data_IF_043868210768
#
_entry.id   IF_043868210768
#
_cell.length_a   1.000
_cell.length_b   1.000
_cell.length_c   1.000
_cell.angle_alpha   90.00
_cell.angle_beta   90.00
_cell.angle_gamma   90.00
#
_symmetry.space_group_name_H-M   'P 1'
#
loop_
_entity.id
_entity.type
_entity.pdbx_description
1 polymer ?
#
# COMPACT_ATOMS: atom_id res chain seq x y z
N UNK A 1 -15.77 2.57 -4.91
CA UNK A 1 -15.28 2.14 -6.49
C UNK A 1 -15.62 0.69 -6.20
N UNK A 2 -15.15 0.28 -7.57
CA UNK A 2 -15.34 -1.32 -8.26
C UNK A 2 -14.28 -1.99 -6.92
N UNK A 3 -14.92 -3.32 -6.90
CA UNK A 3 -14.16 -4.45 -5.99
C UNK A 3 -12.58 -4.58 -7.20
N UNK A 4 -11.83 -4.70 -7.42
CA UNK A 4 -10.84 -5.63 -8.14
C UNK A 4 -11.18 -7.48 -8.38
N UNK A 5 -11.13 -7.28 -9.54
CA UNK A 5 -11.34 -8.83 -9.78
C UNK A 5 -10.19 -9.35 -9.79
N UNK A 6 -9.72 -10.92 -9.94
CA UNK A 6 -8.60 -11.12 -10.49
C UNK A 6 -7.69 -10.54 -11.97
N UNK A 7 -8.67 -10.42 -12.56
CA UNK A 7 -8.13 -9.94 -14.36
C UNK A 7 -7.73 -8.64 -14.27
N UNK A 8 -8.10 -7.37 -13.35
CA UNK A 8 -7.55 -6.67 -12.87
C UNK A 8 -6.61 -6.56 -12.56
N UNK A 9 -6.06 -7.38 -11.21
CA UNK A 9 -4.41 -7.25 -10.64
C UNK A 9 -3.95 -7.61 -11.52
N UNK A 10 -4.44 -8.77 -12.54
CA UNK A 10 -3.08 -8.93 -13.58
C UNK A 10 -3.01 -7.72 -14.83
N UNK A 11 -3.91 -6.83 -15.14
CA UNK A 11 -3.86 -5.62 -15.81
C UNK A 11 -2.76 -4.91 -15.46
N UNK A 12 -3.40 -4.48 -13.48
CA UNK A 12 -2.39 -3.65 -13.03
C UNK A 12 -0.72 -4.18 -12.77
N UNK A 13 -0.89 -5.43 -12.56
CA UNK A 13 0.99 -5.88 -12.50
C UNK A 13 1.62 -6.13 -14.19
N UNK A 14 1.14 -5.66 -15.36
CA UNK A 14 1.51 -5.74 -16.62
C UNK A 14 1.58 -4.81 -16.77
N UNK A 15 0.81 -3.30 -16.12
CA UNK A 15 1.19 -2.22 -15.98
C UNK A 15 2.34 -1.17 -15.81
N UNK A 16 2.34 -2.52 -14.38
CA UNK A 16 3.73 -1.97 -13.51
C UNK A 16 5.06 -2.58 -14.22
N UNK A 17 5.12 -3.59 -14.86
CA UNK A 17 6.22 -4.34 -15.95
C UNK A 17 6.71 -3.99 -16.50
N UNK A 18 5.34 -3.02 -17.46
CA UNK A 18 5.67 -2.21 -18.52
C UNK A 18 6.19 -0.54 -18.50
N UNK A 19 6.19 -0.44 -17.25
CA UNK A 19 6.51 0.99 -16.66
C UNK A 19 8.04 1.17 -15.83
N UNK A 20 7.81 0.36 -15.03
CA UNK A 20 8.36 0.62 -13.87
C UNK A 20 9.58 -1.19 -13.73
N UNK A 21 9.03 -1.63 -14.84
CA UNK A 21 9.97 -3.15 -14.34
C UNK A 21 10.15 -3.78 -13.09
N UNK A 22 8.60 -3.70 -12.80
CA UNK A 22 8.75 -4.34 -11.41
C UNK A 22 7.32 -5.45 -11.74
N UNK A 23 7.76 -6.69 -11.77
CA UNK A 23 6.74 -7.59 -12.03
C UNK A 23 5.86 -8.18 -10.44
N UNK A 24 4.99 -8.27 -11.09
CA UNK A 24 3.72 -8.86 -10.33
C UNK A 24 3.29 -7.90 -9.08
N UNK A 25 4.25 -6.37 -9.61
CA UNK A 25 3.35 -5.28 -8.69
C UNK A 25 2.02 -4.75 -8.94
N UNK A 26 0.84 -5.45 -7.78
CA UNK A 26 -0.62 -4.94 -8.37
C UNK A 26 -1.05 -3.54 -7.52
N UNK A 27 0.29 -2.69 -7.02
CA UNK A 27 -0.31 -0.98 -6.55
C UNK A 27 1.19 -0.73 -6.14
N UNK A 28 0.88 0.71 -5.47
CA UNK A 28 1.82 1.12 -4.30
C UNK A 28 0.49 1.46 -3.46
N UNK A 29 0.84 1.59 -2.41
CA UNK A 29 -0.26 2.03 -1.27
C UNK A 29 0.75 2.61 -0.33
N UNK A 30 -0.03 4.06 -0.13
CA UNK A 30 0.76 5.47 1.19
C UNK A 30 -0.86 5.71 1.56
N UNK A 31 -0.40 6.40 2.29
CA UNK A 31 -1.38 6.92 3.74
C UNK A 31 -0.86 8.50 3.54
N UNK A 32 -2.08 9.65 3.89
CA UNK A 32 -2.28 10.85 3.74
C UNK A 32 -2.93 11.73 4.40
N UNK A 33 -2.59 12.35 5.38
CA UNK A 33 -3.33 12.79 6.42
C UNK A 33 -4.01 14.34 5.80
N UNK A 34 -5.60 13.93 5.51
CA UNK A 34 -6.42 15.31 4.33
C UNK A 34 -7.07 15.59 5.97
N UNK A 35 -6.38 17.10 6.26
CA UNK A 35 -6.69 18.25 7.11
C UNK A 35 -8.10 18.93 7.17
N UNK A 36 -8.68 18.36 8.28
CA UNK A 36 -10.00 18.84 8.69
C UNK A 36 -10.29 19.89 9.74
N UNK A 37 -11.01 20.43 9.71
CA UNK A 37 -11.48 21.08 11.00
C UNK A 37 -12.34 20.02 11.85
N UNK A 38 -11.61 20.18 12.81
CA UNK A 38 -11.77 19.29 14.25
C UNK A 38 -13.48 19.10 14.54
N UNK A 39 -14.08 18.28 14.28
CA UNK A 39 -15.54 17.53 15.19
C UNK A 39 -15.71 18.41 16.11
N UNK A 40 -17.07 18.81 16.54
CA UNK A 40 -17.07 19.69 18.41
C UNK A 40 -16.70 18.38 18.89
N UNK A 41 -16.26 18.81 20.48
CA UNK A 41 -15.87 17.56 21.62
C UNK A 41 -14.94 16.65 21.09
N UNK A 42 -14.53 16.67 19.87
CA UNK A 42 -12.84 15.32 19.65
C UNK A 42 -11.87 15.27 19.84
N UNK A 43 -11.94 16.30 21.09
CA UNK A 43 -10.34 16.20 21.24
C UNK A 43 -9.44 16.78 20.68
N UNK A 44 -8.53 15.15 21.10
CA UNK A 44 -7.18 15.10 20.35
C UNK A 44 -7.04 13.86 19.06
N UNK A 45 -8.21 13.24 19.15
CA UNK A 45 -8.45 12.36 18.12
C UNK A 45 -7.91 12.38 16.67
N UNK A 46 -8.15 13.32 16.30
CA UNK A 46 -7.94 13.85 14.93
C UNK A 46 -6.20 14.54 14.43
N UNK A 47 -6.18 14.93 15.91
CA UNK A 47 -4.48 15.45 16.07
C UNK A 47 -3.75 14.76 15.83
N UNK A 48 -3.00 15.31 14.73
CA UNK A 48 -1.45 14.73 13.86
C UNK A 48 -0.17 15.30 14.75
N UNK A 49 1.03 14.40 14.07
CA UNK A 49 2.10 15.22 14.61
C UNK A 49 2.65 16.30 14.26
N UNK A 50 1.59 16.54 12.89
CA UNK A 50 1.93 18.33 12.24
C UNK A 50 1.37 19.41 12.73
N UNK A 51 0.71 19.01 14.12
CA UNK A 51 -0.15 19.57 15.19
C UNK A 51 -1.36 20.47 14.28
N UNK A 52 -1.98 18.93 13.18
CA UNK A 52 -3.47 19.84 13.01
C UNK A 52 -4.37 19.03 12.66
N UNK A 53 -5.64 18.87 12.45
CA UNK A 53 -6.73 18.06 12.78
C UNK A 53 -6.46 17.37 11.35
N UNK A 54 -6.42 15.80 11.37
CA UNK A 54 -6.60 15.27 9.84
C UNK A 54 -7.68 14.01 10.22
N UNK A 55 -8.18 13.51 9.04
CA UNK A 55 -8.15 12.23 8.78
C UNK A 55 -6.92 11.49 7.89
N UNK A 56 -7.23 10.15 8.45
CA UNK A 56 -5.87 9.53 7.09
C UNK A 56 -7.17 8.93 6.23
N UNK A 57 -6.64 9.15 4.78
CA UNK A 57 -6.71 8.42 4.07
C UNK A 57 -5.38 7.27 3.41
N UNK A 58 -5.86 6.22 3.20
CA UNK A 58 -5.42 5.32 2.69
C UNK A 58 -5.72 5.09 0.95
N UNK A 59 -4.60 5.10 0.25
CA UNK A 59 -4.63 4.76 -0.85
C UNK A 59 -3.65 3.81 -1.70
N UNK A 60 -4.01 3.19 -2.72
CA UNK A 60 -3.61 2.12 -3.61
C UNK A 60 -3.63 2.66 -5.08
N UNK A 61 -2.72 3.08 -5.89
CA UNK A 61 -3.09 3.32 -7.30
C UNK A 61 -1.98 2.43 -7.78
N UNK A 62 -2.10 2.34 -9.20
CA UNK A 62 -1.77 1.39 -10.36
C UNK A 62 -0.23 2.33 -10.67
N UNK A 63 0.09 1.78 -12.17
CA UNK A 63 1.64 2.51 -12.90
C UNK A 63 1.15 3.43 -13.49
N UNK A 64 -0.50 3.82 -13.79
CA UNK A 64 -0.84 4.84 -14.54
C UNK A 64 -1.46 6.30 -13.61
N UNK A 65 -0.89 5.92 -12.06
CA UNK A 65 -1.21 7.01 -11.10
C UNK A 65 -3.01 6.75 -10.90
N UNK A 66 -3.35 5.90 -10.98
CA UNK A 66 -4.92 5.87 -11.17
C UNK A 66 -5.49 5.07 -9.62
N UNK A 67 -5.86 5.62 -8.56
CA UNK A 67 -6.82 5.08 -7.85
C UNK A 67 -7.28 3.63 -8.39
N UNK A 68 -7.27 2.92 -7.19
CA UNK A 68 -7.87 2.13 -7.30
C UNK A 68 -8.68 1.38 -6.32
N UNK A 69 -7.78 1.92 -4.81
CA UNK A 69 -8.22 1.32 -4.10
C UNK A 69 -8.46 2.67 -2.89
N UNK A 70 -9.32 3.16 -2.01
CA UNK A 70 -9.77 3.74 -1.43
C UNK A 70 -10.55 4.19 0.00
N UNK A 71 -9.57 4.31 1.38
CA UNK A 71 -10.22 4.03 2.21
C UNK A 71 -9.77 4.93 3.24
N UNK A 72 -11.37 6.41 3.76
CA UNK A 72 -10.93 7.09 4.16
C UNK A 72 -11.77 6.81 6.02
N UNK A 73 -11.39 7.13 6.99
CA UNK A 73 -11.39 7.23 8.10
C UNK A 73 -10.95 7.04 9.18
N UNK A 74 -9.70 7.08 8.79
CA UNK A 74 -8.55 6.71 9.99
C UNK A 74 -8.52 8.40 11.13
N UNK A 75 -8.53 7.48 12.09
CA UNK A 75 -8.06 9.03 12.77
C UNK A 75 -6.56 9.84 12.81
N UNK A 76 -6.54 10.98 12.56
CA UNK A 76 -5.24 11.71 12.46
C UNK A 76 -4.41 11.47 13.38
N UNK A 77 -4.45 10.64 14.58
CA UNK A 77 -3.30 9.85 15.63
C UNK A 77 -2.74 8.92 14.84
N UNK A 78 -3.33 8.15 13.78
CA UNK A 78 -2.81 6.74 13.57
C UNK A 78 -1.87 6.87 12.77
N UNK A 79 -0.95 6.06 12.20
CA UNK A 79 0.48 5.70 11.38
C UNK A 79 -0.30 4.99 10.25
N UNK A 80 0.44 4.97 9.04
CA UNK A 80 0.19 4.41 8.02
C UNK A 80 -0.10 2.89 8.51
N UNK A 81 0.58 2.20 9.00
CA UNK A 81 0.53 0.72 9.83
C UNK A 81 -0.73 0.59 10.41
N UNK A 82 -0.72 1.20 11.56
CA UNK A 82 -2.15 1.77 12.20
C UNK A 82 -3.49 1.46 11.38
N UNK A 83 -3.48 3.19 10.38
CA UNK A 83 -4.77 3.06 9.24
C UNK A 83 -4.84 1.82 8.47
N UNK A 84 -3.53 0.65 7.73
CA UNK A 84 -3.56 -0.47 6.74
C UNK A 84 -4.31 -1.29 7.85
N UNK A 85 -3.83 -1.39 9.10
CA UNK A 85 -4.30 -2.86 10.14
C UNK A 85 -5.64 -2.56 10.09
N UNK A 86 -6.72 -1.59 10.34
CA UNK A 86 -7.97 -1.32 10.90
C UNK A 86 -8.48 -0.52 9.38
N UNK A 87 -8.44 -0.75 8.31
CA UNK A 87 -8.93 -0.47 6.93
C UNK A 87 -9.35 -1.91 6.28
N UNK A 88 -10.85 -1.88 5.92
CA UNK A 88 -11.34 -3.33 5.01
C UNK A 88 -10.40 -3.58 3.91
N UNK A 89 -9.17 -2.99 3.42
CA UNK A 89 -8.27 -3.24 2.48
C UNK A 89 -7.45 -4.51 3.47
N UNK A 90 -6.97 -3.58 4.24
CA UNK A 90 -5.77 -3.97 5.08
C UNK A 90 -6.65 -5.17 5.62
N UNK A 91 -7.55 -5.26 6.26
CA UNK A 91 -8.42 -6.60 6.60
C UNK A 91 -8.63 -7.82 5.32
N UNK A 92 -8.85 -7.57 4.46
CA UNK A 92 -8.61 -8.24 3.14
C UNK A 92 -7.45 -8.96 2.64
N UNK A 93 -6.49 -8.14 2.87
CA UNK A 93 -4.84 -8.04 2.25
C UNK A 93 -4.20 -9.37 3.42
N UNK A 94 -5.03 -9.27 4.64
CA UNK A 94 -4.50 -10.19 5.55
C UNK A 94 -5.08 -11.75 5.87
N UNK A 95 -6.76 -11.71 5.55
CA UNK A 95 -7.07 -12.84 5.25
C UNK A 95 -7.15 -13.71 3.63
N UNK A 96 -6.31 -13.49 2.90
CA UNK A 96 -6.29 -13.23 1.37
C UNK A 96 -7.66 -13.47 0.83
N UNK A 97 -8.49 -12.23 1.18
CA UNK A 97 -9.83 -12.50 -0.01
C UNK A 97 -9.72 -11.64 -0.83
N UNK A 98 -8.26 -10.71 -1.06
CA UNK A 98 -8.63 -9.51 -2.30
C UNK A 98 -8.36 -10.56 -3.73
N UNK A 99 -8.54 -11.61 -3.58
CA UNK A 99 -8.31 -12.14 -5.10
C UNK A 99 -7.11 -12.05 -5.90
N UNK A 100 -6.09 -12.24 -5.38
CA UNK A 100 -4.79 -11.86 -6.02
C UNK A 100 -4.55 -13.02 -6.82
N UNK A 101 -4.55 -12.41 -7.97
CA UNK A 101 -3.12 -13.45 -9.00
C UNK A 101 -2.84 -14.83 -7.92
N UNK A 102 -3.03 -16.15 -9.08
CA UNK A 102 -1.82 -17.15 -8.50
C UNK A 102 -0.40 -16.67 -8.18
N UNK A 103 0.77 -17.32 -7.71
CA UNK A 103 2.02 -17.28 -7.40
C UNK A 103 2.24 -17.01 -9.21
N UNK A 104 3.43 -16.25 -10.00
CA UNK A 104 3.81 -16.91 -11.35
C UNK A 104 5.65 -16.73 -11.16
N UNK A 105 6.06 -17.41 -12.41
CA UNK A 105 7.28 -17.92 -12.45
C UNK A 105 7.99 -16.11 -13.28
N UNK A 106 8.36 -15.66 -12.47
CA UNK A 106 9.57 -14.35 -12.90
C UNK A 106 10.19 -14.72 -14.00
N UNK A 107 10.41 -14.41 -15.34
CA UNK A 107 11.34 -14.42 -16.03
C UNK A 107 12.91 -14.05 -15.75
N UNK A 108 13.97 -14.59 -15.78
CA UNK A 108 15.15 -14.26 -15.36
C UNK A 108 15.55 -15.03 -13.88
N UNK A 109 14.54 -15.26 -13.35
CA UNK A 109 14.44 -15.55 -11.62
C UNK A 109 13.60 -17.12 -11.57
N UNK A 110 13.85 -17.62 -12.82
CA UNK A 110 13.34 -19.22 -12.59
C UNK A 110 13.71 -20.05 -11.23
N UNK A 111 14.67 -20.09 -11.13
CA UNK A 111 15.48 -20.50 -9.63
C UNK A 111 14.28 -20.53 -8.57
N UNK A 112 13.86 -19.34 -8.52
CA UNK A 112 13.13 -18.71 -7.31
C UNK A 112 11.72 -19.70 -7.38
N UNK A 113 11.66 -20.04 -8.51
CA UNK A 113 10.02 -20.73 -8.06
C UNK A 113 9.45 -19.50 -8.09
N UNK A 114 7.88 -20.11 -8.34
CA UNK A 114 6.57 -18.97 -8.58
C UNK A 114 7.27 -17.58 -7.66
N UNK A 115 6.34 -16.83 -7.72
CA UNK A 115 6.92 -15.61 -6.54
C UNK A 115 5.50 -14.89 -6.42
N UNK A 116 4.84 -14.17 -5.33
CA UNK A 116 3.32 -13.78 -5.20
C UNK A 116 3.82 -12.57 -6.12
N UNK A 117 2.07 -11.67 -6.14
CA UNK A 117 1.32 -10.50 -6.65
C UNK A 117 1.52 -9.80 -5.00
N UNK A 118 2.08 -8.66 -5.24
CA UNK A 118 2.52 -7.62 -4.13
C UNK A 118 2.13 -6.60 -4.41
N UNK A 119 1.29 -6.06 -3.23
CA UNK A 119 1.81 -4.21 -3.05
C UNK A 119 2.86 -3.24 -2.88
N UNK A 120 3.73 -2.92 -3.15
CA UNK A 120 4.63 -1.81 -2.32
C UNK A 120 4.42 -0.45 -1.62
N UNK A 121 4.84 -0.66 -0.49
CA UNK A 121 4.58 0.71 0.20
C UNK A 121 5.94 1.21 1.12
N UNK A 122 5.84 2.38 1.78
CA UNK A 122 6.89 3.06 1.84
C UNK A 122 7.53 2.03 3.56
N UNK A 123 8.35 3.25 4.04
CA UNK A 123 8.99 2.30 5.39
C UNK A 123 8.24 2.57 6.48
N UNK A 124 6.73 2.83 6.10
CA UNK A 124 6.00 3.23 7.50
C UNK A 124 4.80 2.11 7.76
N UNK A 125 4.98 1.08 6.25
CA UNK A 125 3.78 0.10 6.12
C UNK A 125 5.06 -1.12 6.99
N UNK A 126 4.28 -2.45 7.38
CA UNK A 126 4.96 -3.57 7.85
C UNK A 126 5.54 -4.57 6.32
N UNK A 127 6.23 -4.85 6.51
CA UNK A 127 6.67 -6.44 5.42
C UNK A 127 5.72 -7.63 5.47
N UNK A 128 4.74 -8.02 4.46
CA UNK A 128 3.92 -9.10 4.57
C UNK A 128 4.24 -9.48 3.47
N UNK A 129 3.28 -10.94 3.03
CA UNK A 129 3.89 -11.66 1.98
C UNK A 129 3.28 -10.91 0.55
N UNK A 130 2.22 -10.41 0.53
CA UNK A 130 1.68 -9.49 -0.34
C UNK A 130 2.29 -8.26 -0.24
N UNK A 131 2.66 -7.85 0.57
CA UNK A 131 3.32 -5.95 0.77
C UNK A 131 4.87 -6.00 1.42
N UNK A 132 5.22 -6.06 0.24
CA UNK A 132 6.79 -5.00 0.36
C UNK A 132 6.96 -3.96 0.84
N UNK A 133 8.27 -3.54 1.65
CA UNK A 133 8.54 -2.48 1.98
C UNK A 133 9.95 -2.16 1.37
N UNK A 134 10.76 -1.15 1.30
CA UNK A 134 12.23 -0.56 1.53
C UNK A 134 12.73 -1.56 2.61
N UNK A 135 14.08 -1.86 2.49
CA UNK A 135 15.12 -2.21 3.33
C UNK A 135 14.99 -1.00 4.24
N UNK A 136 14.82 -1.48 6.06
CA UNK A 136 14.82 -0.75 7.22
C UNK A 136 16.32 -0.57 7.35
N UNK A 137 16.78 0.60 7.58
CA UNK A 137 17.88 1.35 7.52
C UNK A 137 18.77 2.68 8.19
N UNK A 138 18.78 3.48 8.75
CA UNK A 138 19.59 4.53 8.75
C UNK A 138 20.84 4.97 8.40
N UNK A 139 21.67 3.90 7.87
CA UNK A 139 22.96 3.94 6.83
C UNK A 139 22.85 2.95 6.41
N UNK A 140 22.09 2.98 5.08
CA UNK A 140 22.06 1.96 3.97
C UNK A 140 23.30 2.88 2.53
N UNK A 141 23.92 2.27 2.16
CA UNK A 141 24.37 2.42 1.46
C UNK A 141 24.28 3.11 0.07
N UNK A 142 24.43 4.18 -1.25
CA UNK A 142 23.74 5.00 -1.70
C UNK A 142 22.66 3.68 -2.67
N UNK A 143 23.49 2.76 -3.13
CA UNK A 143 22.74 1.34 -3.98
C UNK A 143 21.51 0.60 -3.04
N UNK A 144 21.83 1.10 -1.72
CA UNK A 144 20.54 0.74 -0.89
C UNK A 144 19.21 1.47 -0.21
N UNK A 145 19.57 2.41 -0.52
CA UNK A 145 18.48 3.44 -0.50
C UNK A 145 17.53 3.48 -1.67
N UNK A 146 15.83 3.29 -1.00
CA UNK A 146 15.15 3.65 -1.96
C UNK A 146 14.78 4.64 -1.58
N UNK A 147 14.53 5.76 -2.49
CA UNK A 147 14.10 7.46 -2.33
C UNK A 147 12.34 7.23 -2.38
#
# INVERSE_FOLDING_TARGET
MPVPQVEDWRAIAAGFQERWEFPNCVGAIDGKHVVIQAPANAGSLYFNYKSTHSLVLLAVVDAEYLFRVVDVGGFGRSSDSGSLRNSAFGESLRDGSLQLPPDTVIAGSERRGPLPHVFVGDEAFPLLDNLLRPFPGRHLTKGKEVI
#
